data_IF_342911765480
#
_entry.id   IF_342911765480
#
_cell.length_a   1.000
_cell.length_b   1.000
_cell.length_c   1.000
_cell.angle_alpha   90.00
_cell.angle_beta   90.00
_cell.angle_gamma   90.00
#
_symmetry.space_group_name_H-M   'P 1'
#
loop_
_entity.id
_entity.type
_entity.pdbx_description
1 polymer ?
#
# COMPACT_ATOMS: atom_id res chain seq x y z
N UNK A 1 3.16 9.64 18.46
CA UNK A 1 2.26 9.24 17.17
C UNK A 1 3.42 8.85 15.85
N UNK A 2 2.82 7.43 15.52
CA UNK A 2 3.87 6.36 15.23
C UNK A 2 3.75 6.68 13.47
N UNK A 3 4.84 7.64 12.66
CA UNK A 3 4.75 7.45 10.82
C UNK A 3 4.29 6.34 10.50
N UNK A 4 4.43 5.04 11.12
CA UNK A 4 4.19 3.93 10.72
C UNK A 4 2.88 3.63 10.45
N UNK A 5 2.07 3.99 11.62
CA UNK A 5 0.56 3.69 11.96
C UNK A 5 -0.13 4.24 10.42
N UNK A 6 0.23 5.46 10.22
CA UNK A 6 -0.70 6.18 9.38
C UNK A 6 -0.14 5.83 8.21
N UNK A 7 1.12 5.27 7.39
CA UNK A 7 0.96 4.41 6.37
C UNK A 7 0.30 3.04 6.45
N UNK A 8 -0.16 2.53 7.19
CA UNK A 8 -0.49 1.22 7.43
C UNK A 8 -1.99 1.55 7.04
N UNK A 9 -2.86 2.60 8.12
CA UNK A 9 -4.34 3.18 7.24
C UNK A 9 -4.29 3.89 6.27
N UNK A 10 -3.00 4.44 5.71
CA UNK A 10 -2.74 4.90 4.04
C UNK A 10 -3.04 3.66 2.92
N UNK A 11 -2.11 2.45 3.09
CA UNK A 11 -1.68 1.52 2.85
C UNK A 11 -3.60 0.53 2.41
N UNK A 12 -4.09 0.75 3.70
CA UNK A 12 -5.39 -0.05 4.09
C UNK A 12 -6.86 0.51 3.38
N UNK A 13 -6.35 2.00 3.31
CA UNK A 13 -7.37 2.68 2.74
C UNK A 13 -7.92 2.42 1.11
N UNK A 14 -8.96 2.18 0.78
CA UNK A 14 -9.50 1.85 -0.14
C UNK A 14 -9.16 3.20 -0.97
N UNK A 15 -8.76 3.00 -2.94
CA UNK A 15 -8.73 4.45 -3.70
C UNK A 15 -9.65 4.30 -4.84
N UNK A 16 -10.71 3.34 -4.59
CA UNK A 16 -11.90 3.23 -5.84
C UNK A 16 -12.71 3.63 -5.32
N UNK A 17 -13.53 4.67 -5.72
CA UNK A 17 -15.07 4.79 -5.38
C UNK A 17 -15.81 3.77 -5.54
N UNK A 18 -16.09 2.78 -4.61
CA UNK A 18 -16.70 1.32 -4.42
C UNK A 18 -17.12 1.63 -3.05
N UNK A 19 -18.32 1.06 -2.66
CA UNK A 19 -19.13 1.29 -1.44
C UNK A 19 -19.20 0.37 -0.26
N UNK A 20 -17.90 -0.45 -0.41
CA UNK A 20 -17.82 -1.24 0.21
C UNK A 20 -16.95 -1.61 1.44
N UNK A 21 -16.72 -1.81 2.74
CA UNK A 21 -16.20 -1.37 3.51
C UNK A 21 -15.25 -2.62 4.00
N UNK A 22 -14.61 -3.19 2.93
CA UNK A 22 -13.71 -4.42 2.55
C UNK A 22 -12.61 -4.36 2.59
N UNK A 23 -12.10 -4.36 3.84
CA UNK A 23 -9.94 -4.07 3.66
C UNK A 23 -9.65 -3.90 2.27
N UNK A 24 -8.90 -3.33 1.92
CA UNK A 24 -8.11 -3.79 0.58
C UNK A 24 -6.72 -4.93 0.20
N UNK A 25 -7.29 -5.92 -0.09
CA UNK A 25 -6.21 -7.08 0.20
C UNK A 25 -5.21 -7.00 -0.92
N UNK A 26 -5.83 -6.02 -2.21
CA UNK A 26 -4.59 -6.06 -2.88
C UNK A 26 -4.29 -4.16 -3.41
N UNK A 27 -3.11 -3.93 -3.46
CA UNK A 27 -2.44 -2.77 -3.62
C UNK A 27 -1.71 -2.81 -4.86
N UNK A 28 -1.56 -1.48 -5.69
CA UNK A 28 -0.96 -1.61 -6.51
C UNK A 28 0.24 -0.75 -6.63
N UNK A 29 1.28 -1.40 -6.97
CA UNK A 29 2.86 -0.93 -7.07
C UNK A 29 3.10 0.99 -7.46
N UNK A 30 1.74 1.30 -8.15
CA UNK A 30 1.91 2.91 -8.41
C UNK A 30 0.80 3.63 -6.53
N UNK A 31 -0.08 2.81 -6.52
CA UNK A 31 -0.26 3.47 -5.41
C UNK A 31 1.16 2.98 -3.94
N UNK A 32 1.49 2.22 -4.09
CA UNK A 32 2.57 1.75 -2.82
C UNK A 32 3.80 2.54 -2.88
N UNK A 33 4.12 3.01 -3.80
CA UNK A 33 5.39 4.10 -4.70
C UNK A 33 4.46 5.18 -4.24
N UNK A 34 3.62 5.67 -4.58
CA UNK A 34 2.77 7.11 -3.94
C UNK A 34 2.69 7.30 -2.61
N UNK A 35 2.27 6.09 -2.21
CA UNK A 35 2.26 6.31 -0.83
C UNK A 35 3.78 5.93 0.23
N UNK A 36 4.49 5.37 -0.48
CA UNK A 36 5.92 5.89 -0.07
C UNK A 36 6.72 7.20 -0.20
N UNK A 37 6.54 7.88 -1.32
CA UNK A 37 6.52 9.38 -1.54
C UNK A 37 6.28 10.20 -0.61
N UNK A 38 4.57 10.00 -0.81
CA UNK A 38 4.05 11.11 0.37
C UNK A 38 4.08 10.71 1.60
N UNK A 39 4.63 9.89 2.55
CA UNK A 39 4.92 9.87 4.01
C UNK A 39 6.27 9.49 3.86
N UNK A 40 7.42 9.81 3.26
CA UNK A 40 8.90 9.79 2.97
C UNK A 40 8.97 8.62 3.65
N UNK A 41 8.85 7.58 3.11
CA UNK A 41 8.44 5.94 3.83
C UNK A 41 9.07 5.31 2.73
N UNK A 42 10.17 4.40 3.16
CA UNK A 42 10.99 3.29 2.06
C UNK A 42 9.91 2.45 2.02
N UNK A 43 9.92 2.52 -0.10
CA UNK A 43 9.56 1.35 -0.61
C UNK A 43 9.39 -0.04 0.34
N UNK A 44 10.59 -0.48 0.79
CA UNK A 44 10.66 -1.73 1.60
C UNK A 44 10.03 -1.40 3.16
N UNK A 45 9.29 -0.48 3.12
CA UNK A 45 8.58 -0.14 4.96
C UNK A 45 7.52 -0.53 4.34
N UNK A 46 6.89 -0.14 3.32
CA UNK A 46 5.23 -0.09 2.24
C UNK A 46 5.22 -1.37 1.98
N UNK A 47 6.76 -2.24 1.55
CA UNK A 47 6.28 -3.87 1.17
C UNK A 47 6.27 -4.76 2.71
N UNK A 48 6.91 -4.57 3.38
CA UNK A 48 6.73 -5.19 5.34
C UNK A 48 5.39 -4.94 5.21
N UNK A 49 4.85 -3.49 5.26
CA UNK A 49 3.44 -3.27 5.84
C UNK A 49 2.47 -4.48 5.17
N UNK A 50 2.74 -4.21 3.66
CA UNK A 50 1.62 -5.02 2.86
C UNK A 50 1.77 -6.38 3.44
N UNK A 51 3.11 -7.12 3.21
CA UNK A 51 3.32 -8.40 4.12
C UNK A 51 2.81 -8.22 5.20
N UNK A 52 2.87 -7.89 5.89
CA UNK A 52 2.58 -7.79 7.10
C UNK A 52 0.94 -8.19 7.19
N UNK A 53 0.19 -7.19 6.42
CA UNK A 53 -1.52 -6.82 5.94
C UNK A 53 -2.28 -7.68 5.62
N UNK A 54 -1.49 -8.76 4.94
CA UNK A 54 -1.89 -10.09 3.89
C UNK A 54 -1.97 -8.96 2.31
N UNK A 55 -1.91 -7.98 2.04
CA UNK A 55 -1.98 -7.37 1.11
C UNK A 55 -0.82 -7.55 -0.07
N UNK A 56 -1.53 -7.98 -0.98
CA UNK A 56 -0.82 -8.51 -2.33
C UNK A 56 -0.34 -7.16 -3.25
N UNK A 57 1.09 -6.69 -3.35
CA UNK A 57 0.98 -5.87 -4.34
C UNK A 57 0.86 -6.78 -5.73
N UNK A 58 0.19 -5.95 -7.05
CA UNK A 58 -0.34 -6.58 -8.33
C UNK A 58 0.09 -5.25 -9.31
N UNK A 59 0.44 -5.63 -10.32
CA UNK A 59 0.69 -4.69 -11.76
C UNK A 59 2.06 -3.74 -11.44
N UNK A 60 2.80 -4.77 -10.81
CA UNK A 60 3.89 -3.74 -11.13
C UNK A 60 4.44 -3.02 -12.25
N UNK A 61 4.85 -1.64 -11.53
CA UNK A 61 4.71 -0.57 -12.91
C UNK A 61 6.20 -0.68 -13.57
N UNK A 62 7.35 -1.08 -12.90
CA UNK A 62 8.64 -1.00 -12.94
C UNK A 62 8.68 -2.83 -13.19
N UNK A 63 7.68 -3.70 -13.40
CA UNK A 63 8.16 -4.78 -14.22
C UNK A 63 8.67 -5.94 -12.89
N UNK A 64 8.70 -5.48 -11.82
CA UNK A 64 9.67 -6.22 -11.06
C UNK A 64 9.24 -7.46 -10.19
N UNK A 65 7.56 -7.06 -10.12
CA UNK A 65 6.58 -8.66 -9.96
C UNK A 65 6.06 -9.06 -11.37
N UNK A 66 6.16 -10.67 -11.51
CA UNK A 66 4.94 -10.91 -12.73
C UNK A 66 4.25 -11.69 -11.85
#
# INVERSE_FOLDING_TARGET
MDKKEQLVEAVLRPAGGGENPKKREKLTCADAFELAEKFDAEIAEVGRICNQNNVKICKCQLGCFK
#
